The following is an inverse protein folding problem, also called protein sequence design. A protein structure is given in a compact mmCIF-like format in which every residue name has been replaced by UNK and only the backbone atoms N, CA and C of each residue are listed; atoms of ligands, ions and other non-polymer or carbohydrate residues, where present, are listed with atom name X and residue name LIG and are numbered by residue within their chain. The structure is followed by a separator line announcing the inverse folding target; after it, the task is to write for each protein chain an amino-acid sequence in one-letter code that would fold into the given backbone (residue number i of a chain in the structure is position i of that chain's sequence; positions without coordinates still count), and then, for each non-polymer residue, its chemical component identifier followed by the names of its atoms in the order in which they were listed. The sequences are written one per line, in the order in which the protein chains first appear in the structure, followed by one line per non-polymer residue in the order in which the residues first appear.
data_IF_911155789520
#
_entry.id   IF_911155789520
#
_cell.length_a   1.000
_cell.length_b   1.000
_cell.length_c   1.000
_cell.angle_alpha   90.00
_cell.angle_beta   90.00
_cell.angle_gamma   90.00
#
_symmetry.space_group_name_H-M   'P 1'
#
loop_
_entity.id
_entity.type
_entity.pdbx_description
1 polymer ?
#
# COMPACT_ATOMS: atom_id res chain seq x y z
N UNK A 1 2.34 0.20 -4.88
CA UNK A 1 3.28 1.27 -5.07
C UNK A 1 3.10 2.49 -5.67
N UNK A 2 2.79 2.61 -7.05
CA UNK A 2 2.56 3.36 -7.68
C UNK A 2 2.14 4.32 -7.22
N UNK A 3 0.82 4.13 -6.59
CA UNK A 3 0.20 4.87 -6.22
C UNK A 3 0.68 6.05 -4.67
N UNK A 4 1.61 4.94 -3.76
CA UNK A 4 1.87 5.51 -2.95
C UNK A 4 3.29 6.84 -3.09
N UNK A 5 4.00 6.09 -3.99
CA UNK A 5 5.09 6.94 -4.36
C UNK A 5 4.77 8.08 -5.11
N UNK A 6 3.49 8.28 -6.48
CA UNK A 6 2.61 9.22 -6.33
C UNK A 6 2.18 10.47 -6.02
N UNK A 7 1.39 9.59 -4.51
CA UNK A 7 1.07 10.34 -2.57
C UNK A 7 2.42 11.21 -2.52
N UNK A 8 3.84 10.24 -2.08
CA UNK A 8 4.61 11.15 -1.73
C UNK A 8 5.39 12.36 -2.35
N UNK A 9 5.41 12.30 -3.77
CA UNK A 9 5.67 13.09 -4.58
C UNK A 9 5.20 14.35 -4.55
N UNK A 10 3.36 14.26 -4.31
CA UNK A 10 2.56 15.24 -3.88
C UNK A 10 2.37 16.03 -3.53
N UNK A 11 2.74 15.50 -2.17
CA UNK A 11 3.04 15.66 -0.56
C UNK A 11 4.33 16.51 -0.75
N UNK A 12 5.21 16.50 -1.45
CA UNK A 12 6.77 17.41 -1.67
C UNK A 12 6.30 18.37 -2.42
N UNK A 13 5.67 18.24 -3.56
CA UNK A 13 5.37 19.43 -4.35
C UNK A 13 4.66 20.48 -3.57
N UNK A 14 3.17 19.76 -2.55
CA UNK A 14 2.66 21.03 -2.56
C UNK A 14 2.93 21.30 -1.24
N UNK A 15 4.31 21.03 -0.21
CA UNK A 15 4.24 21.08 0.76
C UNK A 15 3.75 20.97 2.12
N UNK A 16 2.80 19.70 1.87
CA UNK A 16 2.39 19.35 2.65
C UNK A 16 3.42 17.84 3.34
N UNK A 17 4.08 17.96 3.49
CA UNK A 17 5.68 17.30 3.93
C UNK A 17 6.77 17.84 4.47
N UNK A 18 7.01 17.80 6.10
CA UNK A 18 8.19 18.31 6.65
C UNK A 18 9.19 17.00 6.46
N UNK A 19 10.54 17.61 5.95
CA UNK A 19 11.97 16.53 5.94
C UNK A 19 11.63 16.18 7.19
N UNK A 20 11.96 14.53 7.10
CA UNK A 20 11.95 13.51 7.81
C UNK A 20 10.69 13.39 9.01
N UNK A 21 9.52 13.95 8.57
CA UNK A 21 8.58 14.31 9.34
C UNK A 21 7.02 13.31 8.70
N UNK A 22 7.07 12.19 9.19
CA UNK A 22 5.09 11.36 8.48
C UNK A 22 4.44 12.26 9.43
N UNK A 23 3.42 12.58 9.35
CA UNK A 23 2.25 13.67 9.78
C UNK A 23 2.63 13.81 11.00
N UNK A 24 4.19 14.80 11.30
CA UNK A 24 4.09 15.48 12.09
C UNK A 24 5.04 14.64 13.04
N UNK A 25 5.15 13.63 13.26
CA UNK A 25 5.90 12.62 13.88
C UNK A 25 7.76 12.44 13.27
N UNK A 26 8.38 12.33 13.99
CA UNK A 26 10.13 11.85 13.77
C UNK A 26 9.79 10.89 13.35
N UNK A 27 10.20 10.45 12.31
CA UNK A 27 10.71 8.50 12.21
C UNK A 27 12.07 8.26 12.30
N UNK A 28 12.44 7.46 13.34
CA UNK A 28 13.69 6.67 13.38
C UNK A 28 13.83 6.36 12.59
N UNK A 29 15.31 5.93 12.09
CA UNK A 29 16.31 5.18 11.33
C UNK A 29 15.46 3.29 10.61
N UNK A 30 15.33 2.79 11.94
CA UNK A 30 14.22 1.68 12.13
C UNK A 30 13.03 1.79 11.37
N UNK A 31 12.41 2.30 11.36
CA UNK A 31 10.67 2.78 11.06
C UNK A 31 10.93 2.95 9.60
N UNK A 32 11.93 3.87 9.21
CA UNK A 32 12.44 3.84 7.58
C UNK A 32 12.83 2.59 7.17
N UNK A 33 13.58 1.78 7.59
CA UNK A 33 13.81 0.70 7.02
C UNK A 33 12.08 -0.48 7.18
N UNK A 34 11.50 0.16 8.60
CA UNK A 34 10.04 -0.57 8.61
C UNK A 34 8.83 -0.25 7.29
N UNK A 35 9.13 1.06 6.64
CA UNK A 35 8.57 1.40 5.91
C UNK A 35 9.26 0.99 4.75
N UNK A 36 10.28 0.68 4.22
CA UNK A 36 10.37 0.76 2.86
C UNK A 36 10.53 -1.10 2.56
N UNK A 37 10.54 -2.04 3.73
CA UNK A 37 10.02 -3.46 3.49
C UNK A 37 8.98 -3.13 3.07
N UNK A 38 7.85 -2.59 3.57
CA UNK A 38 6.46 -2.78 3.46
C UNK A 38 6.15 -2.21 2.10
N UNK A 39 7.01 -1.26 1.35
CA UNK A 39 6.50 -0.45 -0.02
C UNK A 39 7.22 -1.58 -0.96
N UNK A 40 8.28 -2.47 -0.20
CA UNK A 40 9.14 -3.57 -1.77
C UNK A 40 7.98 -4.30 -1.40
N UNK A 41 6.80 -5.24 -0.79
CA UNK A 41 5.98 -5.84 -0.56
C UNK A 41 5.30 -6.40 -2.13
N UNK A 42 4.82 -4.76 -2.66
CA UNK A 42 4.04 -5.14 -4.02
C UNK A 42 4.56 -5.65 -4.86
N UNK A 43 6.07 -5.58 -5.23
CA UNK A 43 7.08 -5.99 -6.20
C UNK A 43 7.72 -7.85 -5.73
N UNK A 44 7.65 -7.87 -4.37
CA UNK A 44 7.67 -9.14 -4.35
C UNK A 44 6.49 -9.91 -4.60
N UNK A 45 5.19 -9.72 -4.61
CA UNK A 45 3.92 -10.29 -4.51
C UNK A 45 3.80 -10.51 -6.23
N UNK A 46 4.49 -9.72 -7.31
CA UNK A 46 4.35 -9.51 -8.21
C UNK A 46 4.95 -11.14 -8.77
N UNK A 47 6.42 -10.91 -8.84
CA UNK A 47 7.23 -12.69 -8.40
C UNK A 47 6.76 -13.18 -7.94
N UNK A 48 6.22 -13.28 -6.89
CA UNK A 48 5.34 -14.54 -6.07
C UNK A 48 4.12 -15.20 -6.85
N UNK A 49 3.40 -14.06 -7.50
CA UNK A 49 2.48 -14.37 -8.06
C UNK A 49 2.65 -15.53 -9.18
N UNK A 50 3.62 -15.15 -10.34
CA UNK A 50 4.54 -16.12 -11.20
C UNK A 50 5.04 -17.32 -11.11
N UNK A 51 5.99 -17.65 -9.76
CA UNK A 51 6.71 -18.48 -9.29
C UNK A 51 5.94 -19.63 -8.08
N UNK A 52 4.81 -18.92 -7.71
CA UNK A 52 3.75 -19.69 -6.30
C UNK A 52 2.78 -20.35 -7.15
N UNK A 53 2.44 -21.71 -7.14
CA UNK A 53 1.05 -22.73 -7.48
C UNK A 53 0.08 -22.21 -6.96
N UNK A 54 -1.10 -22.11 -7.88
CA UNK A 54 -2.11 -21.46 -7.48
C UNK A 54 -2.72 -21.56 -6.24
N UNK A 55 -2.92 -22.40 -5.63
CA UNK A 55 -3.27 -22.51 -3.81
C UNK A 55 -2.60 -21.87 -2.97
N UNK A 56 -1.34 -21.34 -3.40
CA UNK A 56 -0.32 -20.34 -2.59
C UNK A 56 -0.45 -19.40 -2.63
N UNK A 57 -0.62 -18.95 -4.00
CA UNK A 57 -0.77 -17.87 -4.86
C UNK A 57 -2.09 -17.05 -4.77
N UNK A 58 -2.98 -17.36 -4.79
CA UNK A 58 -4.33 -17.15 -3.84
C UNK A 58 -4.40 -16.58 -2.47
N UNK A 59 -4.08 -17.79 -1.72
CA UNK A 59 -4.19 -17.37 -0.26
C UNK A 59 -3.46 -15.77 0.12
N UNK A 60 -1.88 -15.87 -0.58
CA UNK A 60 -1.06 -14.69 -0.58
C UNK A 60 -2.01 -13.02 -0.85
N UNK A 61 -2.16 -13.29 -2.14
CA UNK A 61 -3.04 -12.07 -2.75
C UNK A 61 -4.15 -11.63 -1.94
N UNK A 62 -4.77 -12.98 -1.06
CA UNK A 62 -5.67 -12.34 -0.48
C UNK A 62 -5.51 -11.54 1.10
N UNK A 63 -4.30 -12.44 1.84
CA UNK A 63 -3.64 -12.02 3.32
C UNK A 63 -3.06 -10.43 2.74
N UNK A 64 -2.36 -10.23 1.58
CA UNK A 64 -1.44 -9.04 1.33
C UNK A 64 -2.41 -7.84 1.44
N UNK A 65 -3.53 -8.25 0.65
CA UNK A 65 -4.83 -7.25 0.25
C UNK A 65 -5.55 -6.79 1.01
N UNK A 66 -6.01 -8.26 1.99
CA UNK A 66 -6.31 -7.45 3.62
C UNK A 66 -5.50 -6.69 4.63
N UNK A 67 -4.35 -7.25 4.78
CA UNK A 67 -3.31 -6.23 5.64
C UNK A 67 -3.04 -4.91 4.84
N UNK A 68 -2.93 -4.44 3.66
CA UNK A 68 -2.61 -3.12 2.80
C UNK A 68 -3.90 -2.52 2.83
N UNK A 69 -4.73 -3.33 3.18
CA UNK A 69 -6.13 -2.62 2.99
C UNK A 69 -6.58 -1.80 4.20
N UNK A 70 -6.76 -2.39 5.43
CA UNK A 70 -6.30 -2.27 6.73
C UNK A 70 -5.82 -1.18 7.14
N UNK A 71 -4.45 -1.49 6.58
CA UNK A 71 -3.17 -0.72 6.79
C UNK A 71 -3.30 1.17 6.38
N UNK A 72 -4.19 1.54 5.05
CA UNK A 72 -4.82 2.35 4.52
C UNK A 72 -5.93 2.61 5.25
N UNK A 73 -6.92 2.13 5.55
CA UNK A 73 -7.74 2.07 6.21
C UNK A 73 -7.99 3.11 7.70
N UNK A 74 -6.42 2.70 8.24
CA UNK A 74 -6.37 3.60 9.50
C UNK A 74 -5.36 4.58 9.14
N UNK A 75 -4.79 4.74 8.07
CA UNK A 75 -3.64 6.07 7.85
C UNK A 75 -4.98 7.17 7.08
N UNK A 76 -6.18 6.29 6.41
CA UNK A 76 -6.75 7.73 5.64
C UNK A 76 -7.21 8.79 6.96
N UNK A 77 -7.82 8.85 7.86
CA UNK A 77 -7.81 10.47 8.34
C UNK A 77 -7.06 11.08 8.66
N UNK A 78 -5.52 10.72 8.85
CA UNK A 78 -4.19 11.48 9.14
C UNK A 78 -4.19 12.05 7.91
N UNK A 79 -4.76 12.01 6.51
CA UNK A 79 -4.10 12.70 5.49
C UNK A 79 -5.45 14.32 5.39
N UNK A 80 -4.73 15.17 5.58
CA UNK A 80 -5.61 16.64 5.40
C UNK A 80 -6.08 16.86 3.33
N UNK A 81 -5.23 16.34 2.95
CA UNK A 81 -5.24 16.69 1.64
C UNK A 81 -6.13 16.10 0.35
N UNK A 82 -6.78 16.30 -0.47
CA UNK A 82 -7.81 15.93 -1.56
C UNK A 82 -6.84 14.64 -2.07
N UNK A 83 -5.73 15.14 -3.00
CA UNK A 83 -5.25 14.24 -3.49
C UNK A 83 -5.05 13.12 -2.90
N UNK A 84 -4.40 13.27 -1.81
CA UNK A 84 -4.08 11.83 -0.99
C UNK A 84 -5.17 10.96 -0.38
N UNK A 85 -6.29 11.15 -0.27
CA UNK A 85 -7.63 10.56 0.07
C UNK A 85 -7.78 10.15 -1.26
N UNK A 86 -7.78 10.70 -2.68
CA UNK A 86 -7.99 10.18 -3.78
C UNK A 86 -7.44 8.73 -4.10
N UNK A 87 -6.06 8.67 -3.70
CA UNK A 87 -4.86 8.04 -4.28
C UNK A 87 -5.27 6.75 -3.30
N UNK A 88 -5.61 6.73 -2.04
CA UNK A 88 -5.56 6.26 -0.93
C UNK A 88 -7.19 5.12 -1.30
N UNK A 89 -8.05 6.34 -1.86
CA UNK A 89 -9.39 5.14 -2.08
C UNK A 89 -9.62 4.48 -3.12
N UNK A 90 -8.47 4.61 -4.39
CA UNK A 90 -8.45 4.27 -5.38
C UNK A 90 -7.32 2.88 -5.02
N UNK A 91 -6.65 2.88 -4.41
CA UNK A 91 -5.96 2.06 -3.67
C UNK A 91 -6.65 0.86 -3.09
N UNK A 92 -7.35 1.30 -2.63
CA UNK A 92 -8.52 0.39 -1.35
C UNK A 92 -9.49 -0.34 -2.79
N UNK A 93 -10.29 0.33 -3.19
CA UNK A 93 -10.91 -0.47 -4.66
C UNK A 93 -9.88 -1.33 -5.13
N UNK A 94 -8.17 -1.49 -5.99
CA UNK A 94 -7.88 -2.04 -6.11
C UNK A 94 -7.62 -3.52 -4.95
N UNK A 95 -7.15 -3.02 -3.82
CA UNK A 95 -6.96 -4.17 -2.78
C UNK A 95 -8.40 -5.01 -2.67
N UNK A 96 -9.96 -4.63 -3.26
CA UNK A 96 -11.10 -5.16 -3.13
C UNK A 96 -11.18 -6.43 -4.28
N UNK A 97 -10.86 -5.81 -5.18
CA UNK A 97 -10.52 -5.96 -6.63
C UNK A 97 -9.72 -7.37 -6.85
N UNK A 98 -8.50 -7.29 -6.18
CA UNK A 98 -7.41 -8.64 -5.85
C UNK A 98 -8.04 -9.33 -4.89
N UNK A 99 -8.53 -9.37 -3.92
CA UNK A 99 -9.12 -10.32 -2.68
C UNK A 99 -10.58 -10.98 -3.66
N UNK A 100 -10.87 -10.07 -4.43
CA UNK A 100 -12.21 -10.41 -5.52
C UNK A 100 -11.62 -11.66 -6.73
N UNK A 101 -11.05 -11.06 -7.44
CA UNK A 101 -10.03 -11.99 -8.41
C UNK A 101 -9.59 -13.10 -7.77
N UNK A 102 -8.76 -12.67 -6.42
CA UNK A 102 -8.21 -14.01 -6.43
C UNK A 102 -9.18 -15.09 -5.26
N UNK A 103 -10.40 -14.74 -5.06
CA UNK A 103 -11.62 -15.45 -5.08
C UNK A 103 -12.24 -16.56 -5.96
N UNK A 104 -12.33 -15.71 -7.04
CA UNK A 104 -13.24 -16.28 -8.16
C UNK A 104 -12.15 -16.88 -9.13
N UNK A 105 -11.33 -16.83 -8.81
CA UNK A 105 -10.21 -17.33 -9.46
C UNK A 105 -9.99 -19.12 -9.25
N UNK A 106 -10.69 -20.16 -10.05
CA UNK A 106 -10.88 -21.43 -9.72
C UNK A 106 -9.93 -22.23 -10.30
N UNK A 107 -8.51 -22.35 -9.61
CA UNK A 107 -7.68 -23.06 -10.98
C UNK A 107 -8.08 -24.05 -12.18
#
# INVERSE_FOLDING_TARGET
MLAYLLGDVLRIYSGDSAAGKIGGIEITGNQWLGVAILMVTPIIMMFLSLTLNYPVTRWANIIVAIVFFGFNLIGLPGYPSAYDRFLIIVGLGFNVLTVWYAWQWTG
#
